data_IF_737329891866
#
_entry.id   IF_737329891866
#
_cell.length_a   1.000
_cell.length_b   1.000
_cell.length_c   1.000
_cell.angle_alpha   90.00
_cell.angle_beta   90.00
_cell.angle_gamma   90.00
#
_symmetry.space_group_name_H-M   'P 1'
#
loop_
_entity.id
_entity.type
_entity.pdbx_description
1 polymer ?
#
# COMPACT_ATOMS: atom_id res chain seq x y z
N UNK A 1 6.76 -5.38 20.67
CA UNK A 1 7.23 -6.23 18.91
C UNK A 1 6.71 -5.30 17.82
N UNK A 2 7.42 -4.85 16.72
CA UNK A 2 6.87 -3.79 15.97
C UNK A 2 5.57 -4.40 15.24
N UNK A 3 4.36 -3.99 14.74
CA UNK A 3 3.55 -4.33 13.78
C UNK A 3 3.80 -4.15 12.05
N UNK A 4 3.73 -5.24 11.71
CA UNK A 4 3.69 -4.72 10.15
C UNK A 4 2.34 -4.40 9.76
N UNK A 5 2.51 -3.36 8.99
CA UNK A 5 1.22 -3.26 8.02
C UNK A 5 0.92 -3.15 6.69
N UNK A 6 -0.25 -2.87 6.08
CA UNK A 6 -0.44 -3.18 5.04
C UNK A 6 -1.31 -2.30 4.39
N UNK A 7 -1.52 -1.06 3.60
CA UNK A 7 -2.48 0.18 3.41
C UNK A 7 -3.06 0.18 2.15
N UNK A 8 -4.06 -0.21 1.97
CA UNK A 8 -5.00 -0.08 0.95
C UNK A 8 -5.21 1.00 0.48
N UNK A 9 -5.34 2.10 -0.88
CA UNK A 9 -5.62 3.07 -0.42
C UNK A 9 -5.04 4.15 0.11
N UNK A 10 -3.45 4.13 0.07
CA UNK A 10 -2.26 4.98 0.87
C UNK A 10 -2.84 6.36 0.87
N UNK A 11 -2.91 6.83 -0.55
CA UNK A 11 -2.87 7.74 -0.85
C UNK A 11 -4.47 8.77 -0.68
N UNK A 12 -5.26 8.11 -0.28
CA UNK A 12 -7.06 8.48 -0.07
C UNK A 12 -6.54 9.27 1.28
N UNK A 13 -7.62 9.56 1.85
CA UNK A 13 -7.90 10.29 3.30
C UNK A 13 -7.43 9.55 4.44
N UNK A 14 -8.06 8.03 4.38
CA UNK A 14 -7.59 6.94 5.52
C UNK A 14 -6.44 6.78 5.59
N UNK A 15 -5.56 6.45 3.78
CA UNK A 15 -4.62 5.94 3.98
C UNK A 15 -3.48 6.94 4.41
N UNK A 16 -3.67 8.34 4.07
CA UNK A 16 -2.43 9.48 4.66
C UNK A 16 -3.03 9.50 5.78
N UNK A 17 -4.00 9.69 6.56
CA UNK A 17 -3.78 9.69 8.19
C UNK A 17 -3.21 8.45 8.78
N UNK A 18 -3.47 7.53 8.27
CA UNK A 18 -3.04 6.13 8.65
C UNK A 18 -1.20 6.12 8.56
N UNK A 19 -0.50 6.58 7.39
CA UNK A 19 1.19 7.15 7.14
C UNK A 19 1.46 8.29 8.62
N UNK A 20 0.37 9.21 8.50
CA UNK A 20 0.96 9.81 9.60
C UNK A 20 0.97 9.50 11.03
N UNK A 21 0.38 8.76 11.24
CA UNK A 21 -0.10 7.68 12.45
C UNK A 21 1.98 6.48 12.40
N UNK A 22 2.00 5.96 11.15
CA UNK A 22 2.84 5.40 11.12
C UNK A 22 4.18 6.29 11.71
N UNK A 23 4.50 7.29 10.75
CA UNK A 23 5.28 8.73 10.85
C UNK A 23 5.81 8.77 12.19
N UNK A 24 4.84 9.20 13.24
CA UNK A 24 4.34 9.81 14.99
C UNK A 24 4.71 8.53 15.63
N UNK A 25 4.92 7.23 15.14
CA UNK A 25 5.24 5.84 16.20
C UNK A 25 5.99 4.71 15.07
N UNK A 26 7.15 4.98 14.43
CA UNK A 26 8.00 4.54 13.80
C UNK A 26 8.77 3.07 14.59
N UNK A 27 8.70 3.64 16.05
CA UNK A 27 9.21 2.30 16.35
C UNK A 27 7.82 1.22 17.01
N UNK A 28 6.76 1.55 16.89
CA UNK A 28 5.63 0.73 17.02
C UNK A 28 5.12 0.21 15.65
N UNK A 29 5.26 1.12 14.13
CA UNK A 29 4.45 0.41 12.78
C UNK A 29 5.67 0.38 11.92
N UNK A 30 5.55 -0.70 11.15
CA UNK A 30 6.78 -0.40 9.78
C UNK A 30 5.57 -0.82 8.71
N UNK A 31 5.78 0.02 7.81
CA UNK A 31 4.88 -0.19 6.24
C UNK A 31 5.64 -1.06 5.66
N UNK A 32 4.92 -2.02 5.33
CA UNK A 32 5.27 -3.06 4.30
C UNK A 32 4.21 -3.49 2.98
N UNK A 33 3.46 -3.09 2.89
CA UNK A 33 2.40 -2.90 1.63
C UNK A 33 1.87 -1.33 1.55
N UNK A 34 1.97 -1.00 0.25
CA UNK A 34 0.80 0.16 0.36
C UNK A 34 0.54 -0.26 -1.46
N UNK A 35 -0.68 0.89 -1.35
CA UNK A 35 -1.71 0.96 -2.73
C UNK A 35 -2.04 2.33 -3.15
N UNK A 36 -1.87 2.33 -4.66
CA UNK A 36 -3.17 4.07 -4.55
C UNK A 36 -3.24 3.37 -6.09
N UNK A 37 -4.61 4.21 -6.19
CA UNK A 37 -5.06 3.63 -7.60
C UNK A 37 -4.32 4.43 -8.68
N UNK A 38 -4.49 5.73 -8.80
CA UNK A 38 -3.45 6.52 -9.81
C UNK A 38 -2.53 7.56 -9.24
N UNK A 39 -2.52 8.06 -8.42
CA UNK A 39 -1.66 8.93 -7.55
C UNK A 39 -0.01 8.59 -7.37
N UNK A 40 0.56 8.38 -8.46
CA UNK A 40 1.99 7.85 -8.93
C UNK A 40 3.42 8.82 -8.00
N UNK A 41 2.60 9.99 -8.01
CA UNK A 41 3.76 11.03 -7.69
C UNK A 41 4.01 10.89 -6.03
N UNK A 42 2.90 10.67 -5.18
CA UNK A 42 2.57 10.54 -3.84
C UNK A 42 2.92 9.50 -3.46
N UNK A 43 2.91 7.86 -4.17
CA UNK A 43 3.07 6.57 -3.76
C UNK A 43 4.10 6.64 -3.65
N UNK A 44 5.59 7.06 -4.91
CA UNK A 44 6.82 7.22 -4.97
C UNK A 44 7.51 8.13 -3.82
N UNK A 45 6.95 8.97 -3.52
CA UNK A 45 7.64 9.60 -2.42
C UNK A 45 7.58 8.77 -0.90
N UNK A 46 6.29 8.14 -0.87
CA UNK A 46 6.32 7.40 0.40
C UNK A 46 6.62 5.72 -0.22
N UNK A 47 7.26 5.29 -1.07
CA UNK A 47 7.95 4.30 -1.47
C UNK A 47 9.42 4.86 -0.87
N UNK A 48 10.14 5.87 -1.20
CA UNK A 48 11.24 6.30 -1.27
C UNK A 48 11.30 6.49 0.74
N UNK A 49 10.26 7.34 1.31
CA UNK A 49 10.30 7.01 2.62
C UNK A 49 10.36 6.03 4.05
N UNK A 50 9.38 4.60 3.62
CA UNK A 50 9.27 3.78 4.48
C UNK A 50 9.40 2.36 3.17
N UNK A 51 10.15 2.46 2.15
CA UNK A 51 10.94 1.59 1.94
C UNK A 51 9.99 -0.36 1.43
N UNK A 52 8.72 -0.29 1.39
CA UNK A 52 7.86 -1.03 1.84
C UNK A 52 8.52 -2.42 0.60
N UNK A 53 8.05 -3.61 1.03
CA UNK A 53 8.40 -4.63 0.25
C UNK A 53 7.79 -4.89 -1.09
N UNK A 54 6.54 -4.57 -1.11
CA UNK A 54 5.41 -4.55 -1.80
C UNK A 54 4.68 -2.85 -2.39
N UNK A 55 4.55 -2.69 -3.25
CA UNK A 55 3.11 -1.84 -4.02
C UNK A 55 2.83 -2.19 -4.95
N UNK A 56 1.12 -1.67 -4.80
CA UNK A 56 0.38 -1.93 -5.97
C UNK A 56 -0.51 -0.63 -6.45
N UNK A 57 -0.67 -0.61 -8.13
CA UNK A 57 -1.49 0.58 -8.43
C UNK A 57 -2.15 -0.26 -9.35
N UNK A 58 -3.15 -0.06 -8.35
CA UNK A 58 -4.82 -0.36 -9.16
C UNK A 58 -4.85 -0.43 -10.42
N UNK A 59 -5.03 1.22 -11.16
CA UNK A 59 -5.24 1.80 -12.61
C UNK A 59 -3.55 1.34 -13.24
N UNK A 60 -4.28 0.69 -13.90
CA UNK A 60 -3.35 0.16 -15.16
C UNK A 60 -2.75 1.28 -16.01
N UNK A 61 -3.46 2.22 -16.65
CA UNK A 61 -2.86 3.48 -17.44
C UNK A 61 -1.33 4.21 -16.09
N UNK A 62 -2.28 4.34 -15.10
CA UNK A 62 -0.84 4.62 -14.02
C UNK A 62 0.33 4.20 -13.93
N UNK A 63 -0.26 2.80 -13.75
CA UNK A 63 1.12 2.01 -13.58
C UNK A 63 1.61 1.64 -14.45
N UNK A 64 1.61 2.21 -15.92
CA UNK A 64 2.68 2.15 -16.77
C UNK A 64 3.56 3.13 -16.51
N UNK A 65 3.11 4.34 -15.99
CA UNK A 65 4.12 5.65 -15.85
C UNK A 65 4.75 4.76 -14.23
N UNK A 66 4.53 4.01 -13.89
CA UNK A 66 5.15 4.08 -12.61
C UNK A 66 6.31 3.45 -12.46
N UNK A 67 7.87 3.96 -11.99
CA UNK A 67 9.23 3.19 -12.01
C UNK A 67 9.13 2.19 -11.10
N UNK A 68 9.59 1.02 -11.59
CA UNK A 68 10.24 0.14 -9.90
C UNK A 68 11.21 0.34 -9.85
N UNK A 69 11.35 -0.04 -8.02
CA UNK A 69 12.29 0.31 -7.36
C UNK A 69 13.19 -1.41 -7.43
N UNK A 70 14.25 -1.52 -7.47
CA UNK A 70 14.91 -2.43 -6.86
C UNK A 70 14.46 -3.27 -5.52
N UNK A 71 14.26 -2.26 -4.59
CA UNK A 71 13.89 -2.66 -3.42
C UNK A 71 12.36 -3.11 -2.90
N UNK A 72 11.74 -2.60 -3.69
CA UNK A 72 10.04 -3.32 -3.74
C UNK A 72 9.54 -3.53 -5.07
N UNK A 73 8.71 -4.36 -4.94
CA UNK A 73 8.12 -5.29 -5.97
C UNK A 73 7.04 -4.41 -6.31
N UNK A 74 6.76 -4.00 -7.45
CA UNK A 74 5.80 -3.32 -7.87
C UNK A 74 4.90 -4.17 -8.80
N UNK A 75 3.48 -3.97 -8.61
CA UNK A 75 2.59 -5.04 -8.68
C UNK A 75 1.60 -3.72 -9.03
N UNK A 76 0.68 -4.42 -10.37
CA UNK A 76 -0.51 -3.67 -10.81
C UNK A 76 -2.33 -4.46 -10.35
N UNK A 77 -3.11 -3.83 -10.83
CA UNK A 77 -4.35 -4.72 -10.79
C UNK A 77 -5.22 -4.91 -9.55
N UNK A 78 -6.39 -5.95 -9.62
CA UNK A 78 -6.63 -6.11 -8.39
C UNK A 78 -5.84 -7.36 -7.83
N UNK A 79 -5.33 -8.01 -8.97
CA UNK A 79 -4.31 -9.62 -8.46
C UNK A 79 -3.45 -9.16 -7.45
N UNK A 80 -2.92 -8.09 -7.56
CA UNK A 80 -1.94 -7.45 -7.15
C UNK A 80 -2.55 -6.29 -5.63
N UNK A 81 -3.68 -5.93 -5.38
CA UNK A 81 -4.46 -5.49 -4.13
C UNK A 81 -4.95 -7.08 -3.51
N UNK A 82 -4.97 -8.06 -4.11
CA UNK A 82 -5.19 -9.50 -3.13
C UNK A 82 -4.14 -9.83 -2.28
N UNK A 83 -2.99 -9.89 -3.71
CA UNK A 83 -1.30 -10.41 -2.98
C UNK A 83 -1.03 -9.43 -1.57
N UNK A 84 -1.19 -8.38 -1.82
CA UNK A 84 -0.74 -7.51 -0.41
C UNK A 84 -1.96 -7.13 0.71
N UNK A 85 -2.83 -7.93 0.22
CA UNK A 85 -3.82 -7.90 1.65
C UNK A 85 -3.57 -9.22 2.45
N UNK A 86 -3.43 -10.14 1.62
CA UNK A 86 -3.23 -11.51 1.92
C UNK A 86 -1.60 -11.85 2.60
N UNK A 87 -0.73 -11.01 2.42
CA UNK A 87 0.64 -11.20 2.85
C UNK A 87 0.74 -11.49 4.18
N UNK A 88 1.39 -12.89 4.52
CA UNK A 88 1.24 -13.22 5.75
C UNK A 88 1.89 -12.66 6.88
N UNK A 89 2.90 -11.47 6.13
CA UNK A 89 3.94 -10.83 7.02
C UNK A 89 2.72 -9.88 7.70
N UNK A 90 2.22 -9.27 6.92
CA UNK A 90 0.82 -8.40 7.66
C UNK A 90 0.37 -8.78 8.74
N UNK A 91 0.69 -8.06 9.91
CA UNK A 91 -0.49 -7.98 10.74
C UNK A 91 -1.17 -7.14 10.83
N UNK A 92 -1.48 -6.22 10.40
CA UNK A 92 -2.38 -4.82 10.08
C UNK A 92 -2.86 -5.23 8.78
N UNK A 93 -3.96 -4.90 8.30
CA UNK A 93 -4.58 -4.48 7.20
C UNK A 93 -5.73 -3.20 7.56
N UNK A 94 -4.84 -2.11 6.60
CA UNK A 94 -5.75 -1.09 6.72
C UNK A 94 -6.70 -0.94 5.41
N UNK A 95 -7.91 -0.64 5.05
CA UNK A 95 -8.36 -0.71 4.01
C UNK A 95 -9.32 0.50 4.05
N UNK A 96 -8.22 1.72 3.10
CA UNK A 96 -8.79 2.64 2.46
C UNK A 96 -9.54 2.94 1.14
N UNK A 97 -9.47 2.16 0.18
CA UNK A 97 -10.14 2.11 -0.88
C UNK A 97 -11.70 2.09 -0.73
N UNK A 98 -12.46 2.66 -1.16
CA UNK A 98 -13.88 3.56 -1.73
C UNK A 98 -14.40 2.14 -2.54
N UNK A 99 -15.50 2.11 -2.39
CA UNK A 99 -16.65 1.08 -3.29
C UNK A 99 -16.16 -0.36 -2.75
N UNK A 100 -16.61 -0.84 -4.04
CA UNK A 100 -16.76 -2.81 -4.25
C UNK A 100 -15.20 -3.44 -4.73
N UNK A 101 -14.56 -2.25 -5.02
CA UNK A 101 -12.83 -2.61 -5.24
C UNK A 101 -12.56 -3.15 -4.16
N UNK A 102 -12.45 -2.47 -3.06
CA UNK A 102 -12.29 -2.98 -1.48
C UNK A 102 -12.88 -4.46 -1.36
N UNK A 103 -13.58 -4.66 -1.44
CA UNK A 103 -14.29 -6.17 -0.87
C UNK A 103 -13.88 -7.13 -0.93
N UNK A 104 -13.15 -7.40 -2.62
CA UNK A 104 -12.26 -9.09 -2.33
C UNK A 104 -10.97 -8.54 -2.02
N UNK A 105 -10.26 -7.68 -1.73
CA UNK A 105 -8.94 -7.38 -0.93
C UNK A 105 -9.25 -7.88 0.59
N UNK A 106 -10.15 -7.55 0.83
CA UNK A 106 -10.86 -7.80 2.38
C UNK A 106 -11.04 -9.49 2.72
N UNK A 107 -11.40 -9.82 1.40
CA UNK A 107 -11.57 -11.63 2.10
C UNK A 107 -10.29 -12.49 1.57
N UNK A 108 -9.42 -11.72 0.78
CA UNK A 108 -7.84 -12.31 0.17
C UNK A 108 -7.66 -13.56 1.56
#
# INVERSE_FOLDING_TARGET
MMKKITILGATGSIGRSTVDIVRQHPEKFRIIGLSTNTNIEELQKLNIEFKPKKTVVANYEAYKNCVSSEHCKLLSGKEGLEEIASDPESDIVVVGIVGFAGLLPIMA
#
